data_IF_555195829222
#
_entry.id   IF_555195829222
#
_cell.length_a   1.000
_cell.length_b   1.000
_cell.length_c   1.000
_cell.angle_alpha   90.00
_cell.angle_beta   90.00
_cell.angle_gamma   90.00
#
_symmetry.space_group_name_H-M   'P 1'
#
loop_
_entity.id
_entity.type
_entity.pdbx_description
1 polymer ?
#
# COMPACT_ATOMS: atom_id res chain seq x y z
N UNK A 1 -5.64 20.51 0.27
CA UNK A 1 -5.77 19.64 1.13
C UNK A 1 -6.05 17.83 0.95
N UNK A 2 -5.10 17.07 1.29
CA UNK A 2 -4.83 16.45 1.04
C UNK A 2 -6.09 15.34 1.20
N UNK A 3 -6.20 14.36 0.19
CA UNK A 3 -7.17 13.31 0.72
C UNK A 3 -7.05 12.19 1.19
N UNK A 4 -6.15 11.87 1.78
CA UNK A 4 -5.38 10.32 2.10
C UNK A 4 -3.62 10.92 2.55
N UNK A 5 -3.53 9.99 3.48
CA UNK A 5 -2.39 9.91 4.13
C UNK A 5 -1.45 9.27 3.58
N UNK A 6 0.11 9.10 3.10
CA UNK A 6 0.78 8.18 2.24
C UNK A 6 2.15 7.90 3.49
N UNK A 7 2.26 6.49 3.82
CA UNK A 7 2.95 5.73 4.66
C UNK A 7 3.98 4.80 4.32
N UNK A 8 5.34 5.02 4.26
CA UNK A 8 6.44 4.37 3.76
C UNK A 8 6.27 2.66 4.70
N UNK A 9 6.42 1.80 3.59
CA UNK A 9 5.76 0.52 4.41
C UNK A 9 7.32 -0.51 4.17
N UNK A 10 8.20 -0.28 3.19
CA UNK A 10 9.77 -0.59 3.23
C UNK A 10 10.24 0.04 2.16
N UNK A 11 11.44 0.01 2.49
CA UNK A 11 12.54 1.24 1.29
C UNK A 11 13.38 -0.34 0.40
N UNK A 12 13.03 0.35 -1.28
CA UNK A 12 13.48 -0.70 -1.59
C UNK A 12 14.65 0.20 -2.78
N UNK A 13 15.89 -0.80 -2.81
CA UNK A 13 16.98 -0.50 -3.89
C UNK A 13 16.64 0.07 -5.27
N UNK A 14 15.33 -0.05 -5.64
CA UNK A 14 14.51 0.91 -6.76
C UNK A 14 13.58 1.80 -7.03
N UNK A 15 12.70 0.92 -5.95
CA UNK A 15 11.24 1.61 -5.57
C UNK A 15 10.61 1.16 -4.12
N UNK A 16 9.89 2.36 -3.46
CA UNK A 16 9.26 1.96 -2.02
C UNK A 16 8.16 1.27 -2.39
N UNK A 17 7.98 0.51 -1.41
CA UNK A 17 6.82 -0.03 -0.78
C UNK A 17 5.52 1.38 -0.03
N UNK A 18 4.94 1.61 -0.66
CA UNK A 18 4.08 2.33 0.11
C UNK A 18 1.99 2.38 0.42
N UNK A 19 2.08 2.54 2.08
CA UNK A 19 0.65 2.61 1.92
C UNK A 19 -0.31 3.91 1.79
N UNK A 20 -1.22 4.09 1.34
CA UNK A 20 -2.07 5.23 1.10
C UNK A 20 -3.57 4.44 2.11
N UNK A 21 -3.84 5.93 2.71
CA UNK A 21 -4.84 5.59 3.96
C UNK A 21 -5.83 6.97 3.73
N UNK A 22 -6.98 6.71 3.16
CA UNK A 22 -8.08 7.54 2.94
C UNK A 22 -8.07 8.36 4.37
N UNK A 23 -8.56 9.66 4.27
CA UNK A 23 -8.35 11.19 5.38
C UNK A 23 -10.12 9.93 5.92
N UNK A 24 -10.63 10.36 7.06
CA UNK A 24 -11.92 10.51 7.47
C UNK A 24 -13.19 10.70 6.76
N UNK A 25 -14.28 9.86 6.47
CA UNK A 25 -15.27 10.46 5.73
C UNK A 25 -14.74 10.26 4.17
N UNK A 26 -13.31 9.85 3.15
CA UNK A 26 -13.09 9.92 2.03
C UNK A 26 -12.83 8.49 1.51
N UNK A 27 -13.11 8.22 0.90
CA UNK A 27 -12.94 6.73 0.11
C UNK A 27 -12.08 7.10 -1.68
N UNK A 28 -11.46 5.95 -1.53
CA UNK A 28 -10.75 5.82 -3.02
C UNK A 28 -12.33 5.02 -3.58
N UNK A 29 -11.92 5.61 -5.05
CA UNK A 29 -12.71 5.06 -6.37
C UNK A 29 -12.84 3.17 -5.89
N UNK A 30 -13.94 3.18 -5.58
CA UNK A 30 -14.69 1.57 -5.09
C UNK A 30 -15.01 1.39 -4.33
N UNK A 31 -14.85 2.38 -3.54
CA UNK A 31 -15.10 2.22 -1.79
C UNK A 31 -13.99 1.91 -0.95
N UNK A 32 -13.08 2.01 -1.87
CA UNK A 32 -11.43 1.64 -0.63
C UNK A 32 -11.20 2.62 -0.09
N UNK A 33 -10.81 2.18 1.29
CA UNK A 33 -10.19 3.17 2.44
C UNK A 33 -8.82 2.84 2.34
N UNK A 34 -8.00 2.03 2.04
CA UNK A 34 -6.53 1.98 1.50
C UNK A 34 -6.12 1.14 0.84
N UNK A 35 -5.06 1.40 0.31
CA UNK A 35 -4.27 1.07 -0.98
C UNK A 35 -2.71 1.03 -0.70
N UNK A 36 -2.31 -0.40 -0.71
CA UNK A 36 -1.09 -0.64 -0.64
C UNK A 36 -0.26 -0.69 -2.23
N UNK A 37 0.48 0.21 -2.41
CA UNK A 37 1.03 0.09 -3.60
C UNK A 37 2.91 -0.81 -3.46
N UNK A 38 2.79 -1.95 -4.04
CA UNK A 38 3.90 -2.50 -3.69
C UNK A 38 4.84 -3.05 -4.95
N UNK A 39 6.29 -3.19 -4.86
CA UNK A 39 7.12 -3.56 -6.49
C UNK A 39 7.35 -5.26 -6.39
N UNK A 40 6.89 -5.67 -7.14
CA UNK A 40 7.27 -7.20 -7.15
C UNK A 40 8.47 -7.50 -8.30
N UNK A 41 9.62 -7.77 -7.77
CA UNK A 41 10.68 -8.52 -9.00
C UNK A 41 10.11 -9.02 -10.05
N UNK A 42 10.25 -8.41 -11.48
CA UNK A 42 9.60 -9.14 -12.68
C UNK A 42 11.08 -9.87 -13.65
N UNK A 43 12.07 -9.07 -13.48
CA UNK A 43 13.46 -9.77 -14.30
C UNK A 43 14.33 -8.73 -13.92
N UNK A 44 15.80 -8.84 -14.44
CA UNK A 44 16.82 -7.81 -14.39
C UNK A 44 16.76 -6.25 -14.94
N UNK A 45 15.07 -6.49 -15.89
CA UNK A 45 15.11 -4.79 -16.28
C UNK A 45 14.37 -4.23 -15.71
N UNK A 46 13.34 -4.47 -14.79
CA UNK A 46 12.66 -3.46 -13.93
C UNK A 46 11.47 -4.68 -12.83
N UNK A 47 10.83 -4.08 -12.34
CA UNK A 47 9.68 -4.06 -11.06
C UNK A 47 8.73 -3.95 -11.65
N UNK A 48 7.34 -5.03 -11.47
CA UNK A 48 6.00 -4.48 -11.22
C UNK A 48 5.50 -4.17 -10.33
N UNK A 49 4.86 -3.03 -10.83
CA UNK A 49 4.37 -2.08 -9.67
C UNK A 49 2.87 -2.43 -9.57
N UNK A 50 2.46 -2.76 -8.46
CA UNK A 50 1.27 -3.46 -7.75
C UNK A 50 0.44 -2.71 -6.78
N UNK A 51 -0.88 -3.04 -6.86
CA UNK A 51 -1.92 -2.23 -5.96
C UNK A 51 -2.61 -3.32 -5.66
N UNK A 52 -2.74 -3.41 -4.00
CA UNK A 52 -4.00 -4.14 -3.12
C UNK A 52 -4.49 -3.34 -2.61
N UNK A 53 -6.13 -2.83 -2.50
CA UNK A 53 -6.96 -2.20 -2.25
C UNK A 53 -7.56 -2.82 -1.47
N UNK A 54 -8.33 -2.19 -0.13
CA UNK A 54 -8.90 -2.92 0.93
C UNK A 54 -9.80 -1.78 1.32
N UNK A 55 -11.17 -2.22 1.72
CA UNK A 55 -11.99 -1.76 2.17
C UNK A 55 -12.39 -1.33 3.66
N UNK A 56 -11.41 -1.93 4.91
CA UNK A 56 -11.84 -1.55 5.51
C UNK A 56 -9.99 -1.73 5.84
N UNK A 57 -9.65 -0.85 7.18
CA UNK A 57 -7.82 -0.53 7.54
C UNK A 57 -7.89 -1.77 8.37
N UNK A 58 -8.04 -2.42 8.80
CA UNK A 58 -8.04 -3.59 9.87
C UNK A 58 -7.52 -4.81 8.83
N UNK A 59 -8.01 -4.90 7.57
CA UNK A 59 -7.19 -5.83 6.34
C UNK A 59 -5.98 -5.10 5.94
N UNK A 60 -6.00 -4.33 5.57
CA UNK A 60 -4.80 -3.25 5.29
C UNK A 60 -3.44 -4.03 5.90
N UNK A 61 -3.40 -3.34 7.36
CA UNK A 61 -3.01 -3.65 9.00
C UNK A 61 -2.71 -5.11 8.66
N UNK A 62 -3.41 -5.87 8.89
CA UNK A 62 -3.30 -7.60 9.07
C UNK A 62 -2.49 -8.02 7.69
N UNK A 63 -2.93 -6.84 6.57
CA UNK A 63 -1.83 -7.59 5.44
C UNK A 63 0.02 -7.25 5.49
N UNK A 64 -0.49 -5.65 5.55
CA UNK A 64 1.02 -5.11 6.20
C UNK A 64 1.75 -5.78 7.69
N UNK A 65 1.02 -5.98 8.48
CA UNK A 65 1.88 -6.98 9.71
C UNK A 65 2.80 -8.41 9.14
N UNK A 66 1.29 -9.66 8.38
CA UNK A 66 2.07 -10.35 7.94
C UNK A 66 3.09 -10.02 6.59
N UNK A 67 3.08 -9.23 5.49
CA UNK A 67 4.03 -9.41 4.54
C UNK A 67 5.60 -8.06 4.74
N UNK A 68 5.21 -7.27 5.95
CA UNK A 68 6.55 -6.48 6.25
C UNK A 68 6.57 -5.97 7.58
N UNK A 69 5.85 -6.53 7.89
CA UNK A 69 6.17 -6.80 10.02
C UNK A 69 6.44 -7.68 10.91
N UNK A 70 6.28 -8.76 10.04
CA UNK A 70 6.52 -10.65 10.61
C UNK A 70 8.04 -10.63 11.45
N UNK A 71 7.84 -10.78 12.89
CA UNK A 71 8.81 -11.08 13.35
C UNK A 71 8.62 -13.07 13.27
#
# INVERSE_FOLDING_TARGET
MDFYTTELLAEGALNDDMLHIANEGYKFKGGYVAIVEYYTFANSWGNYKRYKRFKTLENAYKFIDKNYRGE
#
